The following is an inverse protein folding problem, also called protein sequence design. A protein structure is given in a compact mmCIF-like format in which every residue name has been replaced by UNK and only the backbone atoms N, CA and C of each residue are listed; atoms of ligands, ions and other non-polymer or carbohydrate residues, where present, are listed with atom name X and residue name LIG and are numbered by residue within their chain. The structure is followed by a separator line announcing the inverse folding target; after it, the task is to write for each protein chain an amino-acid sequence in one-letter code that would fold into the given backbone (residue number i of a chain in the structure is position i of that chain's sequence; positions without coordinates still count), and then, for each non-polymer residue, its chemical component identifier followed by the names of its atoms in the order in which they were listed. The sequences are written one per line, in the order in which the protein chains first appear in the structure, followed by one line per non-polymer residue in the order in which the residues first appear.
data_IF_639454615926
#
_entry.id   IF_639454615926
#
_cell.length_a   1.000
_cell.length_b   1.000
_cell.length_c   1.000
_cell.angle_alpha   90.00
_cell.angle_beta   90.00
_cell.angle_gamma   90.00
#
_symmetry.space_group_name_H-M   'P 1'
#
loop_
_entity.id
_entity.type
_entity.pdbx_description
1 polymer ?
#
# COMPACT_ATOMS: atom_id res chain seq x y z
N UNK A 1 0.10 5.04 -20.04
CA UNK A 1 0.19 6.18 -18.95
C UNK A 1 0.25 7.68 -19.83
N UNK A 2 0.76 7.67 -21.18
CA UNK A 2 0.78 9.30 -21.87
C UNK A 2 -0.67 9.46 -21.96
N UNK A 3 -1.86 8.12 -22.47
CA UNK A 3 -2.98 8.73 -22.62
C UNK A 3 -3.70 9.23 -21.11
N UNK A 4 -3.20 8.29 -20.00
CA UNK A 4 -3.72 9.01 -18.73
C UNK A 4 -3.44 10.31 -18.54
N UNK A 5 -2.32 10.71 -19.12
CA UNK A 5 -1.63 11.99 -18.71
C UNK A 5 -2.43 12.65 -19.54
N UNK A 6 -2.69 12.94 -20.54
CA UNK A 6 -3.05 13.68 -21.76
C UNK A 6 -4.84 13.72 -21.55
N UNK A 7 -5.23 13.21 -20.73
CA UNK A 7 -6.85 12.92 -19.88
C UNK A 7 -6.91 14.14 -19.33
N UNK A 8 -5.88 13.98 -17.83
CA UNK A 8 -5.59 14.89 -16.66
C UNK A 8 -5.55 16.67 -17.02
N UNK A 9 -4.30 16.54 -18.07
CA UNK A 9 -4.04 17.64 -19.33
C UNK A 9 -5.26 18.71 -19.19
N UNK A 10 -5.95 17.84 -20.48
CA UNK A 10 -7.23 18.20 -21.19
C UNK A 10 -8.19 18.59 -19.74
N UNK A 11 -8.18 18.01 -19.08
CA UNK A 11 -9.36 18.26 -18.11
C UNK A 11 -8.79 19.32 -17.08
N UNK A 12 -7.55 20.10 -17.10
CA UNK A 12 -7.15 20.88 -16.24
C UNK A 12 -6.31 22.08 -17.02
N UNK A 13 -6.15 22.29 -18.00
CA UNK A 13 -4.98 23.15 -19.31
C UNK A 13 -5.10 24.13 -18.29
N UNK A 14 -6.07 24.64 -17.61
CA UNK A 14 -5.59 26.26 -17.26
C UNK A 14 -4.92 26.45 -15.95
N UNK A 15 -4.40 25.47 -15.14
CA UNK A 15 -3.79 24.80 -14.25
C UNK A 15 -2.21 24.44 -14.67
N UNK A 16 -1.95 23.80 -16.04
CA UNK A 16 -0.83 23.17 -16.23
C UNK A 16 -0.42 23.44 -18.02
N UNK A 17 -1.03 24.20 -18.28
CA UNK A 17 -1.03 24.31 -19.77
C UNK A 17 -0.98 23.21 -20.78
N UNK A 18 -0.66 23.28 -21.94
CA UNK A 18 -0.88 22.75 -23.07
C UNK A 18 -0.19 20.94 -22.86
N UNK A 19 -0.46 19.88 -23.09
CA UNK A 19 0.44 18.93 -22.89
C UNK A 19 1.49 18.59 -24.11
N UNK A 20 2.58 18.63 -24.07
CA UNK A 20 3.72 18.51 -25.15
C UNK A 20 3.64 16.53 -25.33
N UNK A 21 3.22 16.29 -26.37
CA UNK A 21 2.63 14.48 -26.08
C UNK A 21 4.66 14.44 -26.94
N UNK A 22 5.17 15.20 -27.40
CA UNK A 22 6.68 14.78 -27.93
C UNK A 22 7.82 14.97 -26.43
N UNK A 23 7.48 16.04 -26.04
CA UNK A 23 7.83 15.54 -24.83
C UNK A 23 7.81 14.59 -23.55
N UNK A 24 6.84 14.37 -23.45
CA UNK A 24 6.48 13.39 -22.99
C UNK A 24 6.61 11.79 -23.46
N UNK A 25 6.67 11.32 -24.71
CA UNK A 25 7.09 10.24 -25.58
C UNK A 25 9.14 10.39 -25.19
N UNK A 26 9.51 11.26 -25.07
CA UNK A 26 11.11 11.38 -24.98
C UNK A 26 10.96 10.60 -23.53
N UNK A 27 10.27 10.86 -22.18
CA UNK A 27 10.53 10.85 -21.01
C UNK A 27 10.14 9.18 -20.92
N UNK A 28 8.65 8.90 -21.34
CA UNK A 28 8.41 7.55 -21.79
C UNK A 28 8.41 6.27 -22.52
N UNK A 29 9.78 6.36 -22.96
CA UNK A 29 10.29 5.24 -24.00
C UNK A 29 10.46 4.00 -23.56
N UNK A 30 10.12 2.42 -24.68
CA UNK A 30 10.37 1.88 -23.70
C UNK A 30 11.75 1.05 -22.90
N UNK A 31 12.88 1.73 -23.15
CA UNK A 31 14.20 1.61 -22.57
C UNK A 31 13.91 2.71 -21.06
N UNK A 32 13.60 3.87 -21.00
CA UNK A 32 12.90 4.17 -19.85
C UNK A 32 12.09 3.56 -19.25
N UNK A 33 11.05 3.14 -19.62
CA UNK A 33 9.80 1.93 -18.80
C UNK A 33 10.58 0.90 -18.23
N UNK A 34 11.06 0.04 -18.60
CA UNK A 34 11.98 -1.12 -18.44
C UNK A 34 12.82 -0.78 -17.05
N UNK A 35 14.05 0.10 -17.27
CA UNK A 35 14.64 0.70 -16.08
C UNK A 35 14.02 0.75 -15.06
N UNK A 36 13.02 1.68 -15.05
CA UNK A 36 12.80 2.60 -14.21
C UNK A 36 11.62 1.34 -13.19
N UNK A 37 10.96 0.81 -14.18
CA UNK A 37 10.25 -0.66 -13.23
C UNK A 37 11.09 -1.48 -12.48
N UNK A 38 12.03 -1.98 -12.67
CA UNK A 38 13.18 -2.63 -12.88
C UNK A 38 13.80 -2.04 -11.23
N UNK A 39 14.13 -0.44 -11.45
CA UNK A 39 14.71 0.12 -10.35
C UNK A 39 13.26 -0.20 -9.16
N UNK A 40 12.53 -0.10 -9.54
CA UNK A 40 11.53 0.48 -8.65
C UNK A 40 11.08 -1.31 -7.49
N UNK A 41 10.94 -2.28 -8.64
CA UNK A 41 11.28 -3.23 -7.78
C UNK A 41 12.50 -3.67 -7.37
N UNK A 42 13.54 -3.52 -7.59
CA UNK A 42 14.88 -3.43 -6.62
C UNK A 42 15.15 -3.33 -5.41
N UNK A 43 14.65 -2.04 -5.74
CA UNK A 43 14.85 -0.54 -4.21
C UNK A 43 13.82 -0.99 -2.82
N UNK A 44 12.41 -1.53 -3.57
CA UNK A 44 11.36 -2.05 -2.81
C UNK A 44 11.89 -3.81 -2.37
N UNK A 45 12.68 -4.16 -2.76
CA UNK A 45 13.29 -5.61 -2.44
C UNK A 45 13.64 -5.41 -0.90
N UNK A 46 13.85 -4.55 -0.56
CA UNK A 46 14.50 -4.30 1.03
C UNK A 46 13.06 -4.21 1.72
N UNK A 47 12.93 -4.72 2.92
CA UNK A 47 11.39 -5.48 3.63
C UNK A 47 10.72 -4.48 3.93
N UNK A 48 10.44 -3.26 3.86
CA UNK A 48 9.47 -2.07 4.40
C UNK A 48 8.09 -2.04 3.66
N UNK A 49 7.87 -2.73 2.73
CA UNK A 49 6.58 -2.58 2.19
C UNK A 49 6.33 -3.07 0.58
N UNK A 50 6.54 -4.34 0.23
CA UNK A 50 6.01 -5.01 -0.83
C UNK A 50 4.37 -4.27 -0.89
N UNK A 51 4.07 -3.20 -1.35
CA UNK A 51 2.67 -3.14 -1.86
C UNK A 51 2.04 -3.34 -2.97
N UNK A 52 3.32 -3.50 -4.09
CA UNK A 52 2.84 -4.62 -5.32
C UNK A 52 4.35 -5.72 -5.23
N UNK A 53 3.37 -6.74 -5.58
CA UNK A 53 3.73 -8.20 -5.60
C UNK A 53 4.43 -8.33 -7.17
N UNK A 54 6.14 -8.69 -7.58
CA UNK A 54 6.33 -9.05 -8.31
C UNK A 54 6.15 -9.85 -9.06
N UNK A 55 5.33 -11.24 -8.13
CA UNK A 55 4.74 -12.31 -8.90
C UNK A 55 3.51 -11.78 -9.40
N UNK A 56 2.53 -10.91 -8.75
CA UNK A 56 1.26 -10.38 -9.33
C UNK A 56 0.97 -9.38 -10.26
N UNK A 57 2.88 -8.86 -10.79
CA UNK A 57 3.12 -7.56 -11.35
C UNK A 57 3.26 -7.74 -13.31
N UNK A 58 2.07 -7.66 -14.24
CA UNK A 58 2.00 -7.71 -15.40
C UNK A 58 2.36 -6.60 -15.87
N UNK A 59 3.19 -5.94 -17.33
CA UNK A 59 3.18 -5.14 -17.56
C UNK A 59 2.28 -4.56 -18.74
N UNK A 60 1.62 -5.77 -19.01
CA UNK A 60 0.69 -5.71 -20.11
C UNK A 60 -0.63 -5.56 -19.37
N UNK A 61 -1.01 -5.87 -18.30
CA UNK A 61 -2.29 -5.33 -17.56
C UNK A 61 -2.84 -5.09 -16.79
N UNK A 62 -1.47 -4.25 -16.44
CA UNK A 62 -1.16 -3.81 -14.78
C UNK A 62 -1.76 -2.16 -15.41
N UNK A 63 -2.29 -1.32 -14.52
CA UNK A 63 -3.45 -0.17 -15.11
C UNK A 63 -2.68 0.60 -14.93
N UNK A 64 -2.63 1.62 -16.06
CA UNK A 64 -2.26 2.89 -16.65
C UNK A 64 -1.92 3.56 -15.47
N UNK A 65 -2.98 3.49 -14.38
CA UNK A 65 -2.39 4.68 -12.95
C UNK A 65 -1.30 4.06 -12.02
N UNK A 66 -1.52 2.95 -11.92
CA UNK A 66 -1.00 1.86 -11.14
C UNK A 66 0.70 2.45 -11.95
N UNK A 67 0.64 1.63 -13.16
CA UNK A 67 1.82 1.75 -14.10
C UNK A 67 3.07 2.96 -14.17
N UNK A 68 1.95 4.25 -14.40
CA UNK A 68 2.46 5.38 -14.05
C UNK A 68 3.03 5.62 -12.79
N UNK A 69 2.59 5.53 -11.77
CA UNK A 69 2.60 5.60 -10.23
C UNK A 69 4.20 4.55 -9.96
N UNK A 70 4.38 3.55 -10.59
CA UNK A 70 5.71 2.55 -10.21
C UNK A 70 7.17 3.42 -11.09
N UNK A 71 6.20 3.69 -12.10
CA UNK A 71 7.86 4.11 -13.14
C UNK A 71 7.98 5.68 -12.58
N UNK A 72 7.23 6.56 -11.87
CA UNK A 72 7.63 7.87 -11.38
C UNK A 72 8.82 7.33 -10.23
N UNK A 73 8.14 6.87 -9.73
CA UNK A 73 8.91 6.16 -8.15
C UNK A 73 10.12 5.29 -8.62
N UNK A 74 10.03 4.72 -9.72
CA UNK A 74 11.49 3.72 -9.72
C UNK A 74 12.58 5.43 -10.68
N UNK A 75 12.18 6.43 -11.61
CA UNK A 75 12.62 7.22 -11.74
C UNK A 75 13.23 8.23 -10.66
N UNK A 76 12.33 8.32 -9.50
CA UNK A 76 13.01 8.35 -8.52
C UNK A 76 13.88 8.06 -7.24
N UNK A 77 14.06 6.91 -7.87
CA UNK A 77 15.22 5.44 -6.81
C UNK A 77 16.49 5.56 -7.87
N UNK A 78 15.88 5.57 -9.65
CA UNK A 78 17.30 5.70 -10.36
C UNK A 78 18.26 7.05 -9.98
N UNK A 79 19.66 6.43 -10.51
CA UNK A 79 20.86 7.20 -10.48
C UNK A 79 20.42 8.30 -11.13
N UNK A 80 19.63 8.76 -12.49
CA UNK A 80 19.80 10.00 -12.87
C UNK A 80 18.95 11.20 -12.03
N UNK A 81 20.03 12.61 -11.91
CA UNK A 81 19.00 13.40 -11.21
C UNK A 81 18.44 13.88 -12.35
N UNK A 82 18.42 13.70 -13.72
CA UNK A 82 17.63 14.63 -15.00
C UNK A 82 16.48 13.43 -15.13
N UNK A 83 16.34 12.24 -14.69
CA UNK A 83 14.94 11.51 -14.17
C UNK A 83 14.31 11.89 -13.14
N UNK A 84 15.10 11.90 -11.64
CA UNK A 84 14.50 12.33 -10.69
C UNK A 84 13.65 13.96 -10.86
N UNK A 85 14.17 14.51 -11.85
CA UNK A 85 13.94 15.70 -12.08
C UNK A 85 11.97 16.03 -12.62
N UNK A 86 12.21 15.02 -14.17
CA UNK A 86 11.27 15.00 -14.71
C UNK A 86 10.32 14.24 -13.82
N UNK A 87 10.30 12.91 -13.00
CA UNK A 87 9.74 12.48 -12.18
C UNK A 87 8.93 13.88 -11.47
N UNK A 88 9.45 13.97 -10.74
CA UNK A 88 8.87 14.96 -9.76
C UNK A 88 8.14 16.37 -10.39
N UNK A 89 8.66 16.47 -11.77
CA UNK A 89 7.46 17.29 -12.30
C UNK A 89 6.25 17.29 -12.63
N UNK A 90 6.22 15.48 -12.74
CA UNK A 90 4.57 15.17 -12.99
C UNK A 90 3.95 14.86 -11.64
N UNK A 91 4.65 14.54 -10.67
CA UNK A 91 4.06 13.96 -9.58
C UNK A 91 2.35 14.50 -9.01
N UNK A 92 2.39 15.85 -9.54
CA UNK A 92 1.17 16.48 -9.11
C UNK A 92 0.24 16.28 -10.30
N UNK A 93 0.38 15.85 -11.58
CA UNK A 93 -0.62 15.42 -12.88
C UNK A 93 -0.70 13.82 -12.02
N UNK A 94 0.34 12.76 -12.05
CA UNK A 94 -0.22 11.80 -11.75
C UNK A 94 -0.60 11.41 -10.52
N UNK A 95 -0.77 12.74 -9.35
CA UNK A 95 -1.87 12.24 -7.95
C UNK A 95 -3.08 12.64 -8.69
N UNK A 96 -3.55 13.80 -9.18
CA UNK A 96 -4.95 13.79 -10.19
C UNK A 96 -5.07 12.80 -11.09
N UNK A 97 -4.19 12.45 -11.65
CA UNK A 97 -4.58 11.27 -12.69
C UNK A 97 -5.06 9.97 -11.77
N UNK A 98 -4.73 9.33 -10.51
CA UNK A 98 -5.03 8.34 -9.92
C UNK A 98 -6.11 9.09 -8.82
N UNK A 99 -6.20 9.89 -8.58
CA UNK A 99 -7.33 10.40 -7.44
C UNK A 99 -8.76 10.49 -8.54
N UNK A 100 -8.62 11.34 -9.24
CA UNK A 100 -9.97 10.90 -10.49
C UNK A 100 -10.15 10.32 -10.98
N UNK A 101 -9.48 8.60 -11.42
CA UNK A 101 -9.49 7.40 -11.62
C UNK A 101 -11.06 7.44 -11.10
N UNK A 102 -12.08 6.63 -12.58
CA UNK A 102 -13.12 6.44 -12.39
C UNK A 102 -13.60 5.56 -11.55
N UNK A 103 -12.41 4.55 -11.38
CA UNK A 103 -12.54 2.92 -10.65
C UNK A 103 -12.65 3.75 -8.88
N UNK A 104 -11.59 4.69 -8.57
CA UNK A 104 -11.08 4.96 -7.79
C UNK A 104 -12.19 5.71 -6.92
N UNK A 105 -12.74 6.95 -7.47
CA UNK A 105 -13.91 7.65 -7.34
C UNK A 105 -15.11 6.50 -6.50
N UNK A 106 -15.45 5.16 -7.85
CA UNK A 106 -16.46 4.59 -7.70
C UNK A 106 -16.04 3.95 -6.03
N UNK A 107 -15.37 4.00 -5.42
CA UNK A 107 -14.59 2.96 -4.31
C UNK A 107 -15.22 4.26 -3.12
N UNK A 108 -14.65 5.35 -3.55
CA UNK A 108 -14.92 6.29 -2.87
C UNK A 108 -16.66 6.51 -2.40
N UNK A 109 -17.04 6.90 -3.09
CA UNK A 109 -18.30 7.28 -3.24
C UNK A 109 -19.48 5.98 -3.88
N UNK A 110 -19.06 4.89 -3.36
CA UNK A 110 -19.78 3.38 -3.18
C UNK A 110 -20.44 3.68 -1.37
N UNK A 111 -21.91 3.69 -1.59
CA UNK A 111 -22.31 3.42 -0.70
C UNK A 111 -22.25 2.18 0.26
N UNK A 112 -22.44 0.91 -0.70
CA UNK A 112 -22.93 -0.34 -0.10
C UNK A 112 -21.99 -0.82 0.34
N UNK A 113 -21.52 -1.38 1.40
CA UNK A 113 -20.50 -1.97 2.34
C UNK A 113 -20.01 -3.80 1.67
N UNK A 114 -19.00 -3.08 1.23
CA UNK A 114 -18.43 -4.23 0.46
C UNK A 114 -17.37 -5.26 1.07
N UNK A 115 -16.55 -6.17 0.98
CA UNK A 115 -15.56 -6.93 1.73
C UNK A 115 -14.47 -6.69 0.32
N UNK A 116 -12.99 -7.46 1.03
CA UNK A 116 -11.97 -7.25 0.54
C UNK A 116 -12.10 -8.35 -0.67
N UNK A 117 -12.59 -9.16 -0.39
CA UNK A 117 -13.18 -10.65 -1.29
C UNK A 117 -13.57 -9.97 -2.69
N UNK A 118 -14.63 -8.88 -2.56
CA UNK A 118 -15.19 -8.57 -3.50
C UNK A 118 -14.39 -8.16 -4.08
N UNK A 119 -13.24 -7.72 -3.56
CA UNK A 119 -12.31 -6.62 -4.70
C UNK A 119 -11.82 -7.26 -6.14
N UNK A 120 -12.27 -6.34 -7.35
CA UNK A 120 -11.30 -6.96 -8.48
C UNK A 120 -9.51 -6.84 -8.72
N UNK A 121 -8.97 -6.83 -9.85
CA UNK A 121 -7.77 -6.41 -9.60
C UNK A 121 -8.02 -5.05 -10.13
N UNK A 122 -8.70 -4.93 -10.62
CA UNK A 122 -8.18 -3.09 -11.44
C UNK A 122 -8.54 -1.97 -10.18
N UNK A 123 -9.58 -2.47 -8.98
CA UNK A 123 -9.67 -1.87 -7.96
C UNK A 123 -8.66 -2.04 -7.00
N UNK A 124 -8.02 -2.84 -6.82
CA UNK A 124 -6.54 -3.21 -5.69
C UNK A 124 -5.83 -2.32 -6.67
N UNK A 125 -5.49 -2.22 -7.66
CA UNK A 125 -4.78 -1.43 -8.29
C UNK A 125 -4.57 -0.18 -8.43
N UNK A 126 -5.95 0.48 -8.10
CA UNK A 126 -6.07 1.93 -8.02
C UNK A 126 -6.07 2.30 -6.51
N UNK A 127 -5.99 1.76 -5.36
CA UNK A 127 -5.57 1.16 -3.93
C UNK A 127 -4.24 1.52 -4.08
N UNK A 128 -3.49 0.34 -4.75
CA UNK A 128 -1.92 0.64 -4.49
C UNK A 128 -1.50 1.94 -5.65
N UNK A 129 -2.27 2.02 -6.12
CA UNK A 129 -1.56 3.74 -6.95
C UNK A 129 -1.61 4.89 -6.18
N UNK A 130 -2.98 4.48 -5.43
CA UNK A 130 -3.15 5.59 -4.52
C UNK A 130 -2.35 5.96 -3.18
N UNK A 131 -2.25 4.66 -2.67
CA UNK A 131 -1.04 4.71 -1.64
C UNK A 131 0.52 5.13 -1.74
N UNK A 132 0.70 4.50 -3.23
CA UNK A 132 2.34 4.80 -3.48
C UNK A 132 2.44 6.42 -4.03
N UNK A 133 1.33 7.05 -4.69
CA UNK A 133 1.25 8.61 -4.90
C UNK A 133 1.32 9.23 -3.70
N UNK A 134 0.58 8.53 -2.47
CA UNK A 134 0.95 9.26 -1.11
C UNK A 134 2.29 9.61 -0.59
N UNK A 135 2.68 8.36 -0.88
CA UNK A 135 3.88 8.01 -0.32
C UNK A 135 5.06 8.73 -0.71
N UNK A 136 5.01 9.13 -2.22
CA UNK A 136 5.76 10.27 -2.85
C UNK A 136 5.64 11.67 -2.35
N UNK A 137 4.31 12.12 -2.23
CA UNK A 137 3.87 12.95 -2.69
C UNK A 137 4.67 14.12 -1.17
N UNK A 138 4.34 12.90 0.43
CA UNK A 138 4.55 12.83 1.36
C UNK A 138 5.78 13.55 1.30
N UNK A 139 6.49 13.21 0.50
CA UNK A 139 8.66 13.10 0.49
C UNK A 139 8.84 14.37 -0.37
N UNK A 140 7.54 15.09 -1.25
CA UNK A 140 7.89 16.20 -1.82
C UNK A 140 8.28 17.64 -0.92
N UNK A 141 9.01 18.36 -1.78
CA UNK A 141 10.02 19.50 -1.03
C UNK A 141 8.46 20.37 -0.96
N UNK A 142 7.56 20.61 -2.36
CA UNK A 142 6.08 21.59 -2.36
C UNK A 142 5.30 20.79 -1.11
N UNK A 143 5.21 21.87 -0.04
CA UNK A 143 4.12 22.52 0.90
C UNK A 143 2.74 22.15 0.64
N UNK A 144 2.28 22.84 -0.32
CA UNK A 144 0.94 22.39 -1.00
C UNK A 144 0.97 20.71 -1.67
N UNK A 145 1.72 20.49 -2.02
CA UNK A 145 1.55 19.15 -2.33
C UNK A 145 1.11 17.86 -0.95
N UNK A 146 2.10 18.43 0.17
CA UNK A 146 2.27 17.47 1.26
C UNK A 146 0.71 17.95 1.79
N UNK A 147 0.56 19.30 2.01
CA UNK A 147 -1.01 19.80 2.17
C UNK A 147 -2.41 19.12 1.40
N UNK A 148 -1.98 18.83 0.37
CA UNK A 148 -3.48 18.22 -0.64
C UNK A 148 -3.20 16.94 0.35
N UNK A 149 -2.47 16.47 0.09
CA UNK A 149 -2.29 15.15 0.58
C UNK A 149 -2.62 14.81 2.00
N UNK A 150 -2.91 15.16 2.77
CA UNK A 150 -2.74 15.13 4.34
C UNK A 150 -4.45 15.54 4.31
N UNK A 151 -4.86 16.46 3.49
CA UNK A 151 -5.99 17.21 3.86
C UNK A 151 -7.05 16.55 2.71
N UNK A 152 -7.20 15.96 1.57
CA UNK A 152 -7.80 15.64 0.68
C UNK A 152 -7.62 14.03 0.16
N UNK A 153 -6.01 13.65 0.30
CA UNK A 153 -6.40 12.26 -0.71
C UNK A 153 -6.17 11.20 0.28
N UNK A 154 -5.64 11.72 1.67
CA UNK A 154 -5.48 10.84 2.58
C UNK A 154 -6.23 10.30 3.07
N UNK A 155 -7.67 11.27 3.58
CA UNK A 155 -9.08 10.67 4.00
C UNK A 155 -9.82 9.85 2.90
N UNK A 156 -9.93 10.32 1.69
CA UNK A 156 -10.20 9.76 0.64
C UNK A 156 -9.87 8.11 0.94
N UNK A 157 -8.44 7.76 0.76
CA UNK A 157 -7.77 6.62 1.30
C UNK A 157 -8.38 5.70 2.29
N UNK A 158 -9.06 6.82 3.79
CA UNK A 158 -9.28 6.08 4.38
C UNK A 158 -10.81 5.80 4.12
N UNK A 159 -11.46 6.94 3.62
CA UNK A 159 -12.84 6.08 3.41
C UNK A 159 -13.15 4.85 2.48
N UNK A 160 -12.20 4.69 1.48
CA UNK A 160 -12.07 3.42 0.56
C UNK A 160 -11.24 2.67 1.48
N UNK A 161 -10.51 2.99 2.28
CA UNK A 161 -10.04 1.19 3.20
C UNK A 161 -11.52 0.78 3.64
N UNK A 162 -12.31 1.84 4.39
CA UNK A 162 -13.35 1.79 5.35
C UNK A 162 -14.33 0.54 4.07
N UNK A 163 -14.88 1.73 3.38
CA UNK A 163 -15.91 1.18 2.30
C UNK A 163 -15.85 -0.52 1.86
N UNK A 164 -14.18 -0.60 1.76
CA UNK A 164 -13.55 -2.37 1.06
C UNK A 164 -13.46 -2.79 2.06
N UNK A 165 -13.88 -2.71 3.55
CA UNK A 165 -13.77 -3.56 4.00
C UNK A 165 -11.84 -4.04 4.85
N UNK A 166 -10.75 -3.04 4.08
CA UNK A 166 -9.78 -3.39 4.24
C UNK A 166 -9.08 -3.58 5.00
N UNK A 167 -9.85 -3.13 6.51
CA UNK A 167 -9.66 -2.94 7.67
C UNK A 167 -9.73 -4.38 8.57
N UNK A 168 -10.17 -5.18 7.64
CA UNK A 168 -10.79 -6.73 8.09
C UNK A 168 -10.43 -7.69 7.02
N UNK A 169 -9.56 -7.49 6.53
CA UNK A 169 -8.88 -8.76 5.74
C UNK A 169 -8.25 -9.28 6.07
N UNK A 170 -8.29 -10.65 6.07
CA UNK A 170 -8.23 -11.80 6.41
C UNK A 170 -7.37 -12.95 5.64
N UNK A 171 -6.11 -13.21 5.49
CA UNK A 171 -5.49 -14.53 4.92
C UNK A 171 -5.56 -15.71 5.55
N UNK A 172 -7.15 -16.29 5.76
CA UNK A 172 -7.16 -17.47 6.23
C UNK A 172 -6.75 -18.94 5.66
N UNK A 173 -5.22 -19.05 4.72
CA UNK A 173 -4.56 -20.03 4.19
C UNK A 173 -4.10 -21.04 5.95
N UNK A 174 -3.67 -20.41 6.93
CA UNK A 174 -3.29 -20.91 8.21
C UNK A 174 -4.54 -21.96 8.58
N UNK A 175 -5.86 -21.87 8.56
CA UNK A 175 -6.89 -22.33 8.80
C UNK A 175 -7.13 -23.78 8.34
N UNK A 176 -6.87 -25.15 8.68
CA UNK A 176 -7.02 -26.49 8.19
C UNK A 176 -8.38 -26.55 7.66
N UNK A 177 -9.27 -25.95 8.61
CA UNK A 177 -10.67 -26.39 7.21
C UNK A 177 -11.00 -25.71 6.07
N UNK A 178 -9.63 -24.36 5.90
CA UNK A 178 -9.79 -23.89 4.80
C UNK A 178 -8.83 -24.09 3.73
N UNK A 179 -9.50 -24.68 2.35
CA UNK A 179 -8.29 -25.55 0.81
C UNK A 179 -7.72 -24.40 0.55
N UNK A 180 -6.17 -24.74 0.69
CA UNK A 180 -5.13 -23.86 0.04
C UNK A 180 -5.34 -23.77 -1.14
N UNK A 181 -5.41 -22.24 -1.50
CA UNK A 181 -5.46 -21.77 -2.74
C UNK A 181 -4.38 -20.56 -3.05
N UNK A 182 -3.57 -20.46 -3.86
CA UNK A 182 -2.25 -19.57 -3.80
C UNK A 182 -2.69 -18.44 -4.60
N UNK A 183 -3.40 -18.31 -5.16
CA UNK A 183 -3.77 -16.87 -5.83
C UNK A 183 -5.07 -16.03 -4.62
N UNK A 184 -5.96 -16.57 -3.65
CA UNK A 184 -6.37 -16.02 -2.86
C UNK A 184 -5.06 -15.80 -1.83
N UNK A 185 -4.36 -16.64 -1.50
CA UNK A 185 -3.50 -16.54 -1.13
C UNK A 185 -2.71 -15.24 -0.89
N UNK A 186 -2.58 -14.75 -1.95
CA UNK A 186 -1.77 -13.50 -2.87
C UNK A 186 -2.72 -12.68 -2.90
N UNK A 187 -3.78 -12.69 -3.46
CA UNK A 187 -4.92 -11.59 -3.38
C UNK A 187 -4.88 -10.59 -2.15
N UNK A 188 -5.13 -11.73 -0.83
CA UNK A 188 -5.66 -11.32 0.31
C UNK A 188 -4.29 -10.92 0.79
N UNK A 189 -2.96 -11.44 0.81
CA UNK A 189 -2.02 -10.81 1.20
C UNK A 189 -1.57 -9.53 0.44
N UNK A 190 -1.92 -8.98 -0.69
CA UNK A 190 -2.07 -7.74 -1.30
C UNK A 190 -2.76 -6.70 -0.53
N UNK A 191 -3.78 -7.35 -0.23
CA UNK A 191 -4.91 -6.27 0.59
C UNK A 191 -4.48 -5.91 2.02
N UNK A 192 -4.06 -7.02 2.50
CA UNK A 192 -3.40 -7.03 4.26
C UNK A 192 -2.12 -5.94 3.94
N UNK A 193 -1.52 -6.06 3.00
CA UNK A 193 0.06 -4.94 2.58
C UNK A 193 -0.54 -3.42 2.45
N UNK A 194 -1.71 -3.79 1.79
CA UNK A 194 -2.28 -2.54 1.30
C UNK A 194 -2.87 -1.47 2.67
N UNK A 195 -3.60 -2.57 3.66
CA UNK A 195 -3.80 -2.01 4.93
C UNK A 195 -2.88 -1.55 5.68
N UNK A 196 -1.74 -2.42 5.81
CA UNK A 196 -0.97 -2.18 6.44
C UNK A 196 0.26 -0.86 6.07
N UNK A 197 0.15 -0.80 5.24
CA UNK A 197 0.75 0.43 4.58
C UNK A 197 0.01 1.71 4.64
N UNK A 198 -1.47 1.52 5.22
CA UNK A 198 -2.34 2.76 5.35
C UNK A 198 -2.34 3.03 6.59
N UNK A 199 -2.16 1.97 7.50
CA UNK A 199 -2.07 2.12 8.99
C UNK A 199 -0.45 3.00 9.18
N UNK A 200 0.38 2.92 8.68
CA UNK A 200 2.00 3.18 8.58
C UNK A 200 1.96 4.12 8.07
N UNK A 201 1.11 5.09 7.22
CA UNK A 201 0.73 6.12 6.75
C UNK A 201 0.08 7.00 7.92
N UNK A 202 -1.03 6.10 8.49
CA UNK A 202 -1.90 7.20 9.98
C UNK A 202 -0.28 7.54 11.19
N UNK A 203 -0.11 6.54 11.39
CA UNK A 203 1.31 7.18 11.83
C UNK A 203 2.13 8.25 11.69
N UNK A 204 2.45 7.76 10.67
CA UNK A 204 3.42 8.71 10.05
C UNK A 204 2.61 10.45 10.38
N UNK A 205 1.62 10.13 9.67
CA UNK A 205 0.79 11.53 9.68
C UNK A 205 0.78 11.81 11.58
N UNK A 206 0.55 11.50 12.62
CA UNK A 206 0.27 11.69 13.51
C UNK A 206 1.55 12.08 14.19
N UNK A 207 2.62 11.04 14.10
CA UNK A 207 4.26 11.25 14.69
C UNK A 207 4.55 12.57 14.11
N UNK A 208 4.64 12.94 12.79
CA UNK A 208 5.68 14.00 12.27
C UNK A 208 4.67 15.06 11.75
N UNK A 209 3.46 15.01 11.54
CA UNK A 209 2.27 16.03 11.00
C UNK A 209 1.50 16.40 12.19
N UNK A 210 1.27 15.75 13.36
CA UNK A 210 0.44 15.91 14.44
C UNK A 210 -0.41 15.93 14.09
N UNK A 211 -1.03 15.41 13.68
CA UNK A 211 -3.04 15.26 12.45
C UNK A 211 -3.17 13.95 13.71
N UNK A 212 -5.15 14.50 13.77
CA UNK A 212 -5.22 12.93 14.79
C UNK A 212 -5.47 11.78 14.07
N UNK A 213 -5.36 10.53 14.85
CA UNK A 213 -5.59 9.45 14.19
C UNK A 213 -6.40 9.05 13.14
N UNK A 214 -6.58 8.82 12.26
CA UNK A 214 -7.70 8.76 11.21
C UNK A 214 -8.73 7.17 11.58
N UNK A 215 -7.71 6.23 12.39
CA UNK A 215 -8.61 5.01 12.75
C UNK A 215 -8.14 4.69 14.18
N UNK A 216 -8.95 4.04 14.40
CA UNK A 216 -8.85 3.36 16.19
C UNK A 216 -8.07 1.68 15.98
N UNK A 217 -7.56 1.42 17.05
CA UNK A 217 -7.03 0.26 17.09
C UNK A 217 -8.38 -0.73 17.01
N UNK A 218 -9.45 -0.32 17.53
CA UNK A 218 -10.56 -1.55 16.92
C UNK A 218 -10.65 -2.18 15.89
N UNK A 219 -10.43 -0.98 14.62
CA UNK A 219 -11.11 -1.04 13.45
C UNK A 219 -9.89 -1.90 13.01
N UNK A 220 -8.78 -2.17 13.19
CA UNK A 220 -7.69 -3.19 12.63
C UNK A 220 -7.84 -4.64 12.91
N UNK A 221 -8.95 -5.06 12.42
CA UNK A 221 -9.60 -6.78 12.85
C UNK A 221 -8.28 -7.22 11.46
N UNK A 222 -7.52 -6.98 10.14
CA UNK A 222 -6.86 -7.10 9.53
C UNK A 222 -5.75 -8.22 9.94
N UNK A 223 -5.21 -8.96 9.29
CA UNK A 223 -4.11 -10.09 9.69
C UNK A 223 -3.18 -9.32 9.29
N UNK A 224 -1.60 -9.73 10.13
CA UNK A 224 -0.34 -9.39 10.04
C UNK A 224 0.25 -10.07 8.60
N UNK A 225 0.76 -9.28 7.78
CA UNK A 225 1.46 -9.96 6.62
C UNK A 225 2.56 -10.71 6.78
N UNK A 226 1.90 -11.43 5.73
CA UNK A 226 2.92 -12.98 5.93
C UNK A 226 4.48 -12.69 5.07
N UNK A 227 5.42 -13.92 5.75
CA UNK A 227 6.43 -14.21 5.53
C UNK A 227 6.76 -13.63 4.07
N UNK A 228 7.96 -13.39 3.47
CA UNK A 228 7.79 -13.48 2.05
C UNK A 228 8.39 -14.27 1.51
N UNK A 229 8.65 -15.41 1.86
CA UNK A 229 9.37 -16.60 1.47
C UNK A 229 7.64 -17.38 0.86
N UNK A 230 6.60 -17.00 1.75
CA UNK A 230 5.62 -17.53 1.19
C UNK A 230 4.89 -16.48 -0.67
N UNK A 231 5.43 -15.66 -0.68
CA UNK A 231 5.10 -14.65 -1.32
C UNK A 231 6.01 -14.74 -2.64
N UNK A 232 7.17 -15.06 -2.50
CA UNK A 232 8.03 -15.19 -3.32
C UNK A 232 8.66 -16.69 -4.25
N UNK A 233 7.52 -17.67 -3.42
CA UNK A 233 6.97 -19.05 -4.50
C UNK A 233 6.43 -18.78 -5.31
N UNK A 234 7.28 -18.79 -6.82
CA UNK A 234 6.76 -18.87 -7.94
C UNK A 234 5.41 -19.41 -8.38
N UNK A 235 5.63 -21.00 -7.57
CA UNK A 235 4.48 -21.80 -8.26
C UNK A 235 3.30 -22.17 -7.15
N UNK A 236 2.15 -22.67 -7.84
CA UNK A 236 1.32 -23.15 -6.84
C UNK A 236 1.63 -24.53 -5.63
N UNK A 237 2.38 -25.50 -6.56
CA UNK A 237 2.59 -26.39 -6.25
C UNK A 237 3.58 -26.50 -4.52
N UNK A 238 4.61 -25.59 -4.74
CA UNK A 238 6.19 -25.71 -3.92
C UNK A 238 5.34 -24.42 -2.72
N UNK A 239 4.05 -23.81 -3.46
CA UNK A 239 3.57 -22.78 -2.25
C UNK A 239 3.15 -23.65 -1.64
N UNK A 240 2.17 -25.10 -1.81
CA UNK A 240 0.96 -25.45 -1.19
C UNK A 240 1.46 -26.11 -0.27
N UNK A 241 3.39 -26.76 -0.66
CA UNK A 241 4.14 -27.27 0.32
C UNK A 241 4.41 -26.51 1.27
N UNK A 242 5.04 -25.61 1.36
CA UNK A 242 5.34 -24.47 2.02
C UNK A 242 3.97 -24.08 3.11
N UNK A 243 2.87 -23.75 2.43
CA UNK A 243 1.97 -23.28 3.26
C UNK A 243 1.40 -24.71 4.37
N UNK A 244 1.45 -26.00 3.78
CA UNK A 244 1.21 -26.97 4.59
C UNK A 244 2.46 -27.01 6.01
N UNK A 245 3.52 -26.90 5.66
CA UNK A 245 3.96 -26.75 6.79
C UNK A 245 4.40 -25.53 7.45
N UNK A 246 4.03 -24.39 7.47
CA UNK A 246 3.66 -23.35 8.01
C UNK A 246 2.26 -23.20 9.16
N UNK A 247 1.23 -24.33 8.39
CA UNK A 247 0.10 -24.07 9.19
C UNK A 247 0.12 -24.51 10.42
N UNK A 248 1.28 -25.71 10.89
CA UNK A 248 1.48 -26.56 12.24
C UNK A 248 2.39 -24.65 13.31
N UNK A 249 2.55 -23.95 12.45
CA UNK A 249 2.68 -22.26 13.82
C UNK A 249 1.90 -21.96 13.83
N UNK A 250 1.49 -21.54 15.34
CA UNK A 250 0.49 -20.72 15.34
C UNK A 250 0.70 -19.19 15.30
N UNK A 251 0.17 -18.65 14.65
CA UNK A 251 0.41 -16.92 14.10
C UNK A 251 -0.40 -16.02 14.80
N UNK A 252 -0.01 -15.29 15.39
CA UNK A 252 -0.32 -14.24 16.25
C UNK A 252 -2.33 -13.62 15.59
N UNK A 253 -2.64 -13.62 16.45
CA UNK A 253 -4.23 -12.65 15.77
C UNK A 253 -4.06 -11.70 15.03
N UNK A 254 -5.09 -10.89 14.39
CA UNK A 254 -5.56 -10.14 13.60
C UNK A 254 -5.07 -8.66 14.48
N UNK A 255 -4.47 -7.72 13.96
CA UNK A 255 -3.62 -6.74 14.47
C UNK A 255 -4.03 -6.10 16.05
N UNK A 256 -5.81 -5.98 15.57
CA UNK A 256 -6.51 -5.38 16.95
C UNK A 256 -6.08 -6.43 18.44
N UNK A 257 -5.86 -7.15 18.01
CA UNK A 257 -5.99 -8.35 19.45
C UNK A 257 -4.25 -8.20 19.70
N UNK A 258 -3.80 -8.57 18.32
CA UNK A 258 -2.30 -8.79 18.92
C UNK A 258 -1.71 -7.54 19.59
N UNK A 259 -2.40 -6.60 19.40
CA UNK A 259 -1.84 -5.19 20.24
C UNK A 259 -2.44 -4.91 21.57
N UNK A 260 -3.99 -5.51 21.63
CA UNK A 260 -4.67 -6.09 23.17
C UNK A 260 -3.49 -6.72 24.02
N UNK A 261 -3.24 -7.63 23.19
CA UNK A 261 -2.57 -8.55 24.06
C UNK A 261 -1.01 -8.28 24.70
N UNK A 262 -0.52 -7.89 23.46
CA UNK A 262 0.71 -6.85 24.25
C UNK A 262 0.86 -5.85 24.79
N UNK A 263 -0.23 -5.13 25.37
CA UNK A 263 -1.08 -4.18 26.20
C UNK A 263 -1.41 -4.51 27.17
N UNK A 264 -1.58 -6.30 27.63
CA UNK A 264 -1.90 -6.75 28.62
C UNK A 264 -1.30 -7.03 30.00
N UNK A 265 -1.44 -7.25 30.76
CA UNK A 265 -0.53 -7.04 32.16
C UNK A 265 -0.09 -8.79 32.44
N UNK A 266 -0.81 -9.68 31.60
CA UNK A 266 -0.69 -10.71 31.17
C UNK A 266 0.83 -11.48 30.32
N UNK A 267 0.86 -10.30 29.63
CA UNK A 267 2.05 -10.55 28.28
C UNK A 267 2.79 -11.36 28.85
N UNK A 268 2.71 -13.26 28.03
CA UNK A 268 4.01 -14.02 28.55
C UNK A 268 5.19 -13.82 27.34
N UNK A 269 5.35 -12.11 26.81
CA UNK A 269 7.01 -11.83 26.65
C UNK A 269 7.38 -12.48 25.31
N UNK A 270 8.37 -11.90 24.39
CA UNK A 270 9.04 -12.39 23.18
C UNK A 270 9.03 -13.77 23.06
N UNK A 271 9.49 -14.50 24.11
CA UNK A 271 9.71 -15.94 24.12
C UNK A 271 8.67 -16.83 23.72
N UNK A 272 7.26 -16.62 23.88
CA UNK A 272 5.87 -17.11 22.86
C UNK A 272 6.63 -17.48 21.83
N UNK A 273 6.17 -18.95 21.06
CA UNK A 273 6.48 -19.23 19.76
C UNK A 273 5.67 -18.08 19.03
N UNK A 274 4.91 -17.93 19.29
CA UNK A 274 3.37 -16.99 18.48
C UNK A 274 4.46 -15.88 18.14
N UNK A 275 5.24 -15.60 18.33
CA UNK A 275 5.89 -13.89 19.01
C UNK A 275 7.46 -14.12 18.09
N UNK A 276 7.79 -15.25 18.00
CA UNK A 276 9.20 -15.65 17.58
C UNK A 276 9.33 -15.06 16.01
N UNK A 277 8.33 -15.58 15.42
CA UNK A 277 8.12 -15.25 13.48
C UNK A 277 7.90 -14.30 12.98
N UNK A 278 7.89 -12.75 14.09
CA UNK A 278 7.81 -11.90 13.94
C UNK A 278 8.92 -11.10 12.39
N UNK A 279 8.68 -10.78 11.51
CA UNK A 279 9.23 -10.05 10.73
C UNK A 279 9.45 -8.73 10.95
N UNK A 280 10.60 -7.53 10.44
CA UNK A 280 10.96 -6.51 10.85
C UNK A 280 9.72 -5.61 10.03
N UNK A 281 8.95 -6.22 8.93
CA UNK A 281 7.57 -5.20 8.48
C UNK A 281 6.73 -5.37 9.45
N UNK A 282 6.20 -6.97 9.81
CA UNK A 282 5.47 -6.84 10.94
C UNK A 282 5.46 -6.42 12.17
N UNK A 283 6.55 -6.14 12.60
CA UNK A 283 6.90 -5.28 13.93
C UNK A 283 6.87 -3.35 13.53
N UNK A 284 6.76 -3.29 12.48
CA UNK A 284 6.70 -1.61 12.14
C UNK A 284 5.11 -1.36 12.08
N UNK A 285 4.11 -2.44 11.29
CA UNK A 285 3.19 -2.35 11.44
C UNK A 285 2.71 -2.54 12.78
N UNK A 286 2.85 -3.99 13.99
CA UNK A 286 2.76 -3.37 15.19
C UNK A 286 2.66 -1.97 15.80
N UNK A 287 4.17 -1.68 15.74
CA UNK A 287 3.99 -0.09 16.71
C UNK A 287 3.26 0.77 15.54
N UNK A 288 3.19 0.76 14.11
CA UNK A 288 2.47 1.95 13.72
C UNK A 288 0.98 2.27 14.43
N UNK A 289 0.19 0.67 14.78
CA UNK A 289 -1.10 -0.20 14.89
C UNK A 289 -1.28 1.20 16.54
N UNK A 290 -0.27 0.63 17.27
CA UNK A 290 -0.11 1.28 18.86
C UNK A 290 -0.45 2.51 19.28
N UNK A 291 -0.06 3.73 18.14
CA UNK A 291 -0.30 4.79 18.27
C UNK A 291 -1.56 5.53 18.49
N UNK A 292 -2.79 5.31 17.43
CA UNK A 292 -3.85 5.45 18.09
C UNK A 292 -4.23 5.11 19.42
N UNK A 293 -3.56 4.34 20.47
CA UNK A 293 -3.93 3.67 21.86
C UNK A 293 -4.00 5.34 22.84
N UNK A 294 -5.33 5.16 23.88
CA UNK A 294 -5.18 6.15 24.97
C UNK A 294 -3.42 6.41 25.69
N UNK A 295 -3.25 4.79 25.92
CA UNK A 295 -1.93 5.21 26.85
C UNK A 295 -0.89 5.44 25.97
N UNK A 296 -0.82 5.38 24.87
CA UNK A 296 0.68 6.10 24.15
C UNK A 296 -0.14 7.54 23.97
N UNK A 297 -0.37 7.93 23.68
CA UNK A 297 -0.87 9.40 23.21
C UNK A 297 -0.78 9.81 24.51
N UNK A 298 -1.57 9.40 26.14
CA UNK A 298 -1.08 9.98 27.33
C UNK A 298 0.62 9.44 27.59
N UNK A 299 1.24 8.56 27.06
CA UNK A 299 2.65 8.85 27.32
C UNK A 299 3.26 10.58 27.16
N UNK A 300 2.92 10.45 25.84
CA UNK A 300 3.56 11.62 24.30
C UNK A 300 2.77 13.10 24.77
N UNK A 301 2.23 13.29 26.12
CA UNK A 301 1.82 14.41 26.83
C UNK A 301 2.45 14.38 28.01
N UNK A 302 3.27 13.48 28.46
CA UNK A 302 4.51 13.78 30.05
C UNK A 302 5.62 13.73 29.48
#
# INVERSE_FOLDING_TARGET
MIDCLSEVYSSHENIWGPFDIDLERGFFNEETVGEFIDAYFEHTVRPRSRIVLKSLFNLETTSAHLLLTIFLLGANFGPSEGAKSQATRRLDMAEYAVFENPTFLQLVYNQQPRTSDSLNQTEIESIQAAVLIILIQLASPKADARRRVRIQRYPALVSVARATSLTQVRNRWHDPTVPLNHANFLKNETCIRLMASITMLDCHNIMFLNTPPQFTVTEFGFDLPAEEKGIDLGDSATWEIWAQNEREYQRPSPLNRFIQELLSDDWPGLEDPKYSNLNVFTLFVVVSGKHPTPQFLASMLK
#
